data_IF_214301274654
#
_entry.id   IF_214301274654
#
_cell.length_a   1.000
_cell.length_b   1.000
_cell.length_c   1.000
_cell.angle_alpha   90.00
_cell.angle_beta   90.00
_cell.angle_gamma   90.00
#
_symmetry.space_group_name_H-M   'P 1'
#
loop_
_entity.id
_entity.type
_entity.pdbx_description
1 polymer ?
#
# COMPACT_ATOMS: atom_id res chain seq x y z
N UNK A 1 -40.55 -12.65 -12.99
CA UNK A 1 -39.15 -12.65 -14.78
C UNK A 1 -38.16 -12.46 -13.04
N UNK A 2 -37.34 -13.60 -12.67
CA UNK A 2 -36.39 -13.32 -11.85
C UNK A 2 -35.05 -13.31 -13.01
N UNK A 3 -34.49 -12.10 -12.93
CA UNK A 3 -33.14 -11.85 -13.29
C UNK A 3 -32.35 -12.23 -13.02
N UNK A 4 -31.60 -13.15 -13.68
CA UNK A 4 -30.24 -14.19 -13.62
C UNK A 4 -28.94 -13.53 -13.02
N UNK A 5 -28.58 -14.31 -11.78
CA UNK A 5 -27.31 -14.17 -11.79
C UNK A 5 -26.38 -14.95 -12.39
N UNK A 6 -26.41 -14.99 -13.68
CA UNK A 6 -25.68 -15.11 -14.77
C UNK A 6 -24.34 -14.02 -15.37
N UNK A 7 -23.72 -14.38 -14.74
CA UNK A 7 -22.13 -14.22 -15.23
C UNK A 7 -21.05 -14.27 -14.35
N UNK A 8 -21.23 -15.16 -13.12
CA UNK A 8 -20.14 -15.74 -12.11
C UNK A 8 -19.45 -16.60 -12.82
N UNK A 9 -19.85 -18.12 -13.40
CA UNK A 9 -19.33 -19.24 -13.54
C UNK A 9 -18.75 -19.46 -14.55
N UNK A 10 -17.83 -18.10 -14.70
CA UNK A 10 -16.68 -18.22 -16.05
C UNK A 10 -15.48 -17.65 -15.57
N UNK A 11 -15.72 -16.47 -14.64
CA UNK A 11 -14.74 -15.75 -13.91
C UNK A 11 -13.83 -17.06 -13.59
N UNK A 12 -12.48 -16.85 -14.28
CA UNK A 12 -11.42 -17.79 -13.69
C UNK A 12 -10.71 -17.16 -12.67
N UNK A 13 -11.84 -17.32 -11.42
CA UNK A 13 -10.86 -16.98 -9.90
C UNK A 13 -9.36 -17.22 -9.78
N UNK A 14 -8.85 -18.43 -9.73
CA UNK A 14 -7.43 -18.57 -10.04
C UNK A 14 -7.06 -17.29 -11.15
N UNK A 15 -7.25 -17.02 -12.66
CA UNK A 15 -6.43 -15.66 -13.46
C UNK A 15 -6.37 -14.69 -12.47
N UNK A 16 -7.47 -14.10 -12.02
CA UNK A 16 -8.21 -12.80 -10.95
C UNK A 16 -7.12 -12.75 -10.29
N UNK A 17 -7.03 -13.98 -9.37
CA UNK A 17 -6.03 -14.13 -7.97
C UNK A 17 -4.66 -13.85 -8.56
N UNK A 18 -4.06 -14.63 -10.12
CA UNK A 18 -2.84 -14.31 -10.19
C UNK A 18 -2.70 -13.18 -10.71
N UNK A 19 -3.22 -12.84 -11.86
CA UNK A 19 -3.02 -11.42 -11.86
C UNK A 19 -2.43 -10.04 -10.83
N UNK A 20 -3.33 -10.52 -9.84
CA UNK A 20 -3.78 -9.43 -8.66
C UNK A 20 -2.17 -9.57 -7.49
N UNK A 21 -1.76 -11.20 -7.77
CA UNK A 21 -0.42 -11.36 -6.92
C UNK A 21 0.92 -10.69 -7.75
N UNK A 22 0.84 -10.85 -9.05
CA UNK A 22 2.05 -10.53 -9.75
C UNK A 22 2.08 -9.09 -9.65
N UNK A 23 0.99 -8.10 -9.93
CA UNK A 23 0.74 -6.57 -10.08
C UNK A 23 1.51 -6.47 -8.50
N UNK A 24 0.99 -7.18 -7.01
CA UNK A 24 1.70 -6.98 -6.09
C UNK A 24 2.93 -6.92 -6.12
N UNK A 25 3.88 -8.16 -6.18
CA UNK A 25 5.10 -8.34 -6.23
C UNK A 25 5.63 -7.30 -6.99
N UNK A 26 5.09 -6.68 -8.32
CA UNK A 26 5.93 -5.52 -9.40
C UNK A 26 5.80 -4.29 -8.64
N UNK A 27 4.33 -4.06 -7.26
CA UNK A 27 4.39 -2.60 -6.64
C UNK A 27 5.76 -2.82 -5.53
N UNK A 28 5.39 -3.80 -4.71
CA UNK A 28 6.67 -4.20 -4.16
C UNK A 28 8.07 -3.83 -4.25
N UNK A 29 8.33 -4.26 -5.46
CA UNK A 29 9.77 -4.16 -5.74
C UNK A 29 10.24 -2.97 -5.71
N UNK A 30 9.01 -2.31 -6.82
CA UNK A 30 9.73 -0.61 -7.28
C UNK A 30 9.05 0.04 -5.94
N UNK A 31 8.57 -0.30 -5.14
CA UNK A 31 8.67 0.55 -3.56
C UNK A 31 9.49 0.45 -2.97
N UNK A 32 10.49 -0.85 -3.14
CA UNK A 32 11.61 -1.04 -2.44
C UNK A 32 12.83 -0.29 -3.33
N UNK A 33 12.83 0.09 -4.53
CA UNK A 33 13.97 0.73 -5.42
C UNK A 33 13.81 1.91 -5.15
N UNK A 34 12.31 2.75 -4.83
CA UNK A 34 11.88 4.40 -4.34
C UNK A 34 12.95 4.29 -3.45
N UNK A 35 13.48 5.82 -4.22
CA UNK A 35 14.43 6.40 -3.03
C UNK A 35 14.06 8.03 -2.98
N UNK A 36 13.31 8.58 -2.04
CA UNK A 36 13.22 10.00 -1.98
C UNK A 36 14.13 10.74 -1.63
N UNK A 37 14.70 12.14 -2.20
CA UNK A 37 16.03 12.70 -2.45
C UNK A 37 15.82 14.87 -2.08
N UNK A 38 16.72 14.81 -1.37
CA UNK A 38 17.00 16.00 -0.72
C UNK A 38 18.30 16.99 -0.90
N UNK A 39 18.32 17.87 -1.10
CA UNK A 39 19.68 18.68 -1.61
C UNK A 39 19.26 20.03 -0.40
N UNK A 40 19.61 20.68 0.19
CA UNK A 40 19.81 21.97 0.76
C UNK A 40 19.77 23.24 -0.19
N UNK A 41 19.29 24.26 0.09
CA UNK A 41 19.65 25.21 -1.06
C UNK A 41 21.09 25.87 -1.16
N UNK A 42 21.79 25.47 -0.28
CA UNK A 42 23.16 25.94 -0.68
C UNK A 42 24.03 24.75 -1.27
N UNK A 43 23.66 23.62 -1.48
CA UNK A 43 23.99 22.22 -1.74
C UNK A 43 25.61 21.57 -0.84
N UNK A 44 24.69 22.15 0.49
CA UNK A 44 25.91 21.68 1.37
C UNK A 44 25.75 20.23 1.91
N UNK A 45 24.22 19.97 2.49
CA UNK A 45 23.93 18.32 2.64
C UNK A 45 22.89 17.97 1.37
N UNK A 46 22.77 16.45 1.36
CA UNK A 46 22.00 15.89 0.25
C UNK A 46 21.78 14.42 1.06
N UNK A 47 20.65 14.47 0.99
CA UNK A 47 19.98 13.12 2.05
C UNK A 47 19.14 12.33 0.99
N UNK A 48 19.58 10.84 0.91
CA UNK A 48 18.70 10.11 0.03
C UNK A 48 18.02 9.24 1.45
N UNK A 49 16.87 8.90 1.69
CA UNK A 49 15.90 8.16 2.07
C UNK A 49 14.93 7.33 1.00
N UNK A 50 15.34 5.89 1.78
CA UNK A 50 14.33 4.69 0.89
C UNK A 50 13.31 3.80 1.94
N UNK A 51 12.95 3.22 1.71
CA UNK A 51 12.08 1.89 2.20
C UNK A 51 12.39 1.96 3.75
N UNK A 52 13.77 1.81 3.94
CA UNK A 52 14.15 1.35 5.58
C UNK A 52 14.76 2.52 6.22
N UNK A 53 14.47 3.98 6.03
CA UNK A 53 14.79 5.22 6.12
C UNK A 53 16.60 5.74 5.54
N UNK A 54 17.12 6.78 6.18
CA UNK A 54 17.90 7.19 5.73
C UNK A 54 18.82 6.28 5.25
N UNK A 55 19.11 6.17 3.33
CA UNK A 55 20.01 5.18 2.56
C UNK A 55 21.21 6.15 2.30
N UNK A 56 21.56 7.53 2.46
CA UNK A 56 22.48 8.06 2.41
C UNK A 56 22.49 9.76 2.58
N UNK A 57 24.07 9.84 3.05
CA UNK A 57 24.57 11.41 3.72
C UNK A 57 25.10 11.82 3.15
N UNK A 58 25.23 12.90 2.19
CA UNK A 58 26.73 13.90 1.88
C UNK A 58 26.73 14.88 2.28
N UNK A 59 27.84 15.78 2.91
CA UNK A 59 27.96 16.81 3.75
C UNK A 59 29.41 17.36 2.81
N UNK A 60 29.08 18.06 1.58
CA UNK A 60 30.20 19.17 1.27
C UNK A 60 31.20 19.41 2.72
N UNK A 61 32.20 19.55 1.98
CA UNK A 61 33.54 20.15 3.64
C UNK A 61 33.26 21.21 3.98
N UNK A 62 32.56 22.54 3.10
CA UNK A 62 32.03 23.46 3.83
C UNK A 62 31.17 23.49 4.92
N UNK A 63 30.00 22.83 4.58
CA UNK A 63 29.19 22.49 5.70
C UNK A 63 29.90 22.00 7.37
N UNK A 64 30.83 21.45 6.94
CA UNK A 64 31.70 20.87 8.50
C UNK A 64 32.42 22.12 9.10
N UNK A 65 32.59 23.42 7.99
CA UNK A 65 33.21 24.56 9.14
C UNK A 65 31.66 25.47 9.73
N UNK A 66 30.16 24.95 9.75
CA UNK A 66 29.51 25.55 10.00
C UNK A 66 29.35 25.60 11.82
N UNK A 67 28.43 25.82 12.48
CA UNK A 67 28.32 25.36 14.03
C UNK A 67 27.89 24.36 14.02
N UNK A 68 28.23 23.35 15.40
CA UNK A 68 27.31 22.08 14.97
C UNK A 68 25.85 22.21 15.04
N UNK A 69 25.65 23.28 15.77
CA UNK A 69 23.79 23.73 16.07
C UNK A 69 23.14 23.72 14.28
N UNK A 70 23.86 24.84 13.83
CA UNK A 70 23.73 24.87 12.24
C UNK A 70 23.76 23.57 11.27
N UNK A 71 24.49 22.87 11.35
CA UNK A 71 24.81 21.71 10.73
C UNK A 71 23.83 20.96 10.94
N UNK A 72 23.22 20.67 12.39
CA UNK A 72 22.49 19.70 12.72
C UNK A 72 21.01 20.04 12.59
N UNK A 73 20.86 21.52 12.27
CA UNK A 73 19.44 21.83 11.79
C UNK A 73 19.10 21.47 10.20
N UNK A 74 20.21 22.37 9.46
CA UNK A 74 19.98 21.80 8.35
C UNK A 74 20.26 20.29 7.79
N UNK A 75 20.76 19.29 8.74
CA UNK A 75 20.62 17.99 8.18
C UNK A 75 19.13 17.16 8.47
N UNK A 76 18.67 17.88 9.81
CA UNK A 76 16.89 17.36 10.30
C UNK A 76 16.48 18.28 8.95
N UNK A 77 16.32 19.25 8.69
CA UNK A 77 15.60 20.00 7.27
C UNK A 77 15.65 19.41 6.02
N UNK A 78 17.13 18.72 5.67
CA UNK A 78 17.22 17.84 4.43
C UNK A 78 16.41 16.43 4.53
N UNK A 79 16.73 15.73 5.84
CA UNK A 79 16.53 14.81 6.00
C UNK A 79 14.81 14.26 6.02
N UNK A 80 14.22 15.83 6.84
CA UNK A 80 12.77 15.72 6.25
C UNK A 80 11.96 15.55 5.03
N UNK A 81 12.88 17.00 4.14
CA UNK A 81 12.77 17.17 2.95
C UNK A 81 12.73 15.46 1.60
N UNK A 82 13.86 15.11 2.24
CA UNK A 82 14.20 13.76 1.65
C UNK A 82 12.63 12.65 2.27
N UNK A 83 12.46 12.42 3.34
CA UNK A 83 11.30 11.58 3.76
C UNK A 83 9.92 12.13 2.90
N UNK A 84 9.77 13.75 2.71
CA UNK A 84 8.46 14.17 2.22
C UNK A 84 8.69 13.78 0.64
N UNK A 85 9.85 13.90 0.14
CA UNK A 85 10.00 13.51 -1.43
C UNK A 85 9.63 11.93 -1.57
N UNK A 86 10.17 11.49 -0.47
CA UNK A 86 9.86 9.50 -0.74
C UNK A 86 7.89 9.29 -0.69
N UNK A 87 7.85 9.93 0.27
CA UNK A 87 6.02 9.87 0.53
C UNK A 87 4.98 9.96 -0.90
N UNK A 88 5.97 11.61 -1.75
CA UNK A 88 5.46 11.57 -2.56
C UNK A 88 5.62 11.24 -3.54
N UNK A 89 6.28 10.55 -3.63
CA UNK A 89 7.07 9.47 -4.93
C UNK A 89 6.06 7.97 -4.41
N UNK A 90 5.98 7.65 -3.90
CA UNK A 90 5.48 6.57 -2.93
C UNK A 90 4.29 6.41 -3.34
N UNK A 91 3.28 7.90 -2.95
CA UNK A 91 2.01 8.21 -3.39
C UNK A 91 1.78 8.18 -4.95
N UNK A 92 3.00 8.45 -5.81
CA UNK A 92 2.91 8.37 -7.00
C UNK A 92 2.77 6.78 -7.44
N UNK A 93 3.55 6.34 -7.15
CA UNK A 93 3.64 4.73 -7.19
C UNK A 93 2.48 3.82 -7.05
N UNK A 94 1.74 3.90 -5.97
CA UNK A 94 0.80 3.35 -5.57
C UNK A 94 -0.62 3.92 -6.65
N UNK A 95 -0.40 5.45 -6.63
CA UNK A 95 -1.65 6.01 -7.69
C UNK A 95 -1.71 5.17 -8.95
N UNK A 96 -0.36 5.46 -9.37
CA UNK A 96 -0.02 4.74 -10.85
C UNK A 96 -0.19 3.32 -10.50
N UNK A 97 -0.10 2.52 -10.13
CA UNK A 97 -0.05 0.97 -10.34
C UNK A 97 -1.92 0.55 -9.44
N UNK A 98 -2.44 1.53 -8.73
CA UNK A 98 -3.73 0.97 -8.31
C UNK A 98 -4.74 1.56 -9.26
N UNK A 99 -4.26 2.54 -10.75
CA UNK A 99 -5.26 3.21 -11.54
C UNK A 99 -5.87 4.15 -10.87
N UNK A 100 -5.42 5.41 -10.62
CA UNK A 100 -6.31 6.80 -11.07
C UNK A 100 -7.39 7.09 -10.00
N UNK A 101 -8.09 5.76 -9.55
CA UNK A 101 -9.04 6.72 -9.28
C UNK A 101 -9.48 5.70 -8.09
N UNK A 102 -9.44 7.14 -6.91
CA UNK A 102 -10.37 6.52 -5.63
C UNK A 102 -10.01 5.58 -4.53
N UNK A 103 -9.21 4.33 -5.09
CA UNK A 103 -9.14 3.40 -4.14
C UNK A 103 -8.40 3.33 -2.57
N UNK A 104 -7.65 4.22 -2.87
CA UNK A 104 -6.44 4.65 -1.89
C UNK A 104 -6.85 5.60 -0.85
N UNK A 105 -7.60 6.36 -1.95
CA UNK A 105 -8.28 7.82 -1.12
C UNK A 105 -9.13 7.42 0.07
N UNK A 106 -9.90 6.70 -0.26
CA UNK A 106 -11.27 5.81 0.21
C UNK A 106 -10.10 4.87 1.33
N UNK A 107 -9.23 3.94 1.37
CA UNK A 107 -8.46 3.45 2.05
C UNK A 107 -7.99 4.14 3.39
N UNK A 108 -7.61 5.50 2.92
CA UNK A 108 -7.03 6.18 4.04
C UNK A 108 -8.66 7.06 4.84
N UNK A 109 -9.95 6.49 4.66
CA UNK A 109 -11.03 6.95 5.92
C UNK A 109 -10.59 6.06 6.49
N UNK A 110 -11.33 6.36 8.09
CA UNK A 110 -11.20 5.04 8.90
C UNK A 110 -12.72 4.59 9.21
N UNK A 111 -13.16 5.34 8.70
CA UNK A 111 -14.94 5.01 8.43
C UNK A 111 -15.28 4.49 7.79
N UNK A 112 -14.56 4.12 5.84
CA UNK A 112 -14.91 3.57 5.22
C UNK A 112 -14.06 1.96 5.29
N UNK A 113 -13.19 2.07 6.04
CA UNK A 113 -12.45 0.89 6.17
C UNK A 113 -13.21 -0.03 7.05
N UNK A 114 -14.07 0.37 8.05
CA UNK A 114 -14.89 0.00 9.03
C UNK A 114 -15.96 -0.96 8.20
N UNK A 115 -16.67 -0.01 7.02
CA UNK A 115 -17.92 -0.34 6.60
C UNK A 115 -17.34 -1.50 5.72
N UNK A 116 -15.95 -1.89 5.10
CA UNK A 116 -15.47 -2.53 4.33
C UNK A 116 -15.48 -3.66 5.04
N UNK A 117 -15.04 -3.69 6.13
CA UNK A 117 -14.92 -5.04 7.00
C UNK A 117 -15.98 -5.95 7.94
N UNK A 118 -17.07 -4.29 7.96
CA UNK A 118 -18.23 -5.42 8.07
C UNK A 118 -19.07 -5.70 6.92
N UNK A 119 -18.74 -5.08 5.36
CA UNK A 119 -19.04 -6.14 4.68
C UNK A 119 -18.74 -7.15 4.01
N UNK A 120 -17.58 -7.38 4.17
CA UNK A 120 -16.71 -8.92 4.58
C UNK A 120 -16.92 -10.00 5.93
N UNK A 121 -17.36 -9.37 6.66
CA UNK A 121 -17.85 -9.77 8.33
C UNK A 121 -19.22 -10.44 7.79
N UNK A 122 -20.12 -9.36 6.91
CA UNK A 122 -21.71 -9.95 6.88
C UNK A 122 -21.34 -11.36 5.55
N UNK A 123 -20.34 -11.08 4.36
CA UNK A 123 -20.18 -11.87 3.32
C UNK A 123 -19.50 -13.29 3.89
N UNK A 124 -18.60 -13.10 4.74
CA UNK A 124 -18.24 -14.01 5.69
C UNK A 124 -19.33 -14.98 6.48
N UNK A 125 -20.08 -14.62 7.23
CA UNK A 125 -20.99 -14.89 7.87
C UNK A 125 -22.14 -15.68 6.78
N UNK A 126 -22.60 -15.42 5.31
CA UNK A 126 -23.42 -15.95 4.74
C UNK A 126 -22.71 -17.22 4.39
N UNK A 127 -21.73 -16.83 4.06
CA UNK A 127 -21.19 -18.08 3.41
C UNK A 127 -20.84 -18.76 4.09
N UNK A 128 -20.51 -19.02 5.15
CA UNK A 128 -20.00 -19.74 6.56
C UNK A 128 -21.42 -20.08 7.14
N UNK A 129 -22.85 -19.56 6.88
CA UNK A 129 -23.85 -20.61 7.44
C UNK A 129 -24.52 -20.83 6.22
N UNK A 130 -24.20 -21.36 4.66
CA UNK A 130 -24.67 -21.86 3.73
C UNK A 130 -23.44 -23.30 3.54
N UNK A 131 -22.23 -22.95 4.04
CA UNK A 131 -21.08 -23.86 3.84
C UNK A 131 -21.63 -25.06 5.14
N UNK A 132 -22.58 -24.38 6.41
CA UNK A 132 -22.98 -25.42 7.45
C UNK A 132 -24.08 -25.65 6.98
N UNK A 133 -25.22 -25.32 6.18
CA UNK A 133 -25.90 -25.76 6.05
C UNK A 133 -26.31 -26.71 4.56
N UNK A 134 -25.37 -26.51 3.80
CA UNK A 134 -24.76 -27.93 3.02
C UNK A 134 -24.06 -29.38 3.94
N UNK A 135 -23.41 -29.00 4.69
CA UNK A 135 -22.67 -29.99 5.49
C UNK A 135 -24.07 -30.75 5.99
N UNK A 136 -25.12 -29.59 7.23
CA UNK A 136 -26.09 -30.47 7.68
C UNK A 136 -27.10 -31.72 6.88
N UNK A 137 -27.27 -30.40 5.63
CA UNK A 137 -27.67 -31.39 4.40
C UNK A 137 -27.17 -32.89 3.64
N UNK A 138 -25.42 -32.59 3.93
CA UNK A 138 -24.83 -33.90 3.68
C UNK A 138 -24.85 -34.78 4.70
N UNK A 139 -24.96 -34.47 6.32
CA UNK A 139 -25.17 -35.14 7.32
C UNK A 139 -26.66 -36.23 7.38
N UNK A 140 -27.18 -35.44 7.26
CA UNK A 140 -29.03 -35.44 7.24
C UNK A 140 -29.22 -36.81 5.80
N UNK A 141 -28.13 -36.87 4.86
CA UNK A 141 -28.28 -37.83 3.95
C UNK A 141 -27.00 -39.07 4.37
N UNK A 142 -26.54 -38.63 5.16
CA UNK A 142 -25.74 -40.01 5.52
C UNK A 142 -26.50 -40.78 6.80
N UNK A 143 -27.45 -40.25 6.87
CA UNK A 143 -28.08 -40.65 8.38
C UNK A 143 -27.28 -41.04 9.79
N UNK A 144 -26.58 -39.92 9.71
CA UNK A 144 -26.04 -39.49 10.93
C UNK A 144 -26.68 -38.58 11.94
#
# INVERSE_FOLDING_TARGET
>A
MTAGFGDFANIDVDKLLNMRFDHVQDVQKAASELVGRAEDESGLVAVEYGSQGLSGLELHPKAMRLSAGELAEMIKATVRAAAEDFNTRFEDLLDGAFGGDGAMREARDPEALKDRIKEMETAYDRTFNDVMGELDRIRHRLGL
#
